data_IF_967000531699
#
_entry.id   IF_967000531699
#
_cell.length_a   1.000
_cell.length_b   1.000
_cell.length_c   1.000
_cell.angle_alpha   90.00
_cell.angle_beta   90.00
_cell.angle_gamma   90.00
#
_symmetry.space_group_name_H-M   'P 1'
#
loop_
_entity.id
_entity.type
_entity.pdbx_description
1 polymer ?
#
# COMPACT_ATOMS: atom_id res chain seq x y z
N UNK A 1 -31.39 -33.68 45.19
CA UNK A 1 -30.50 -33.30 43.89
C UNK A 1 -30.01 -31.98 43.63
N UNK A 2 -28.64 -31.62 43.82
CA UNK A 2 -28.16 -30.36 44.31
C UNK A 2 -28.19 -29.64 42.89
N UNK A 3 -28.31 -28.24 42.94
CA UNK A 3 -28.08 -27.28 42.01
C UNK A 3 -27.29 -25.75 42.84
N UNK A 4 -26.03 -25.90 43.10
CA UNK A 4 -24.60 -24.97 43.02
C UNK A 4 -24.87 -24.10 41.95
N UNK A 5 -25.45 -22.97 41.74
CA UNK A 5 -24.32 -21.86 42.14
C UNK A 5 -22.86 -21.13 41.12
N UNK A 6 -23.47 -20.60 40.35
CA UNK A 6 -21.86 -19.71 39.48
C UNK A 6 -22.95 -18.49 39.41
N UNK A 7 -23.03 -17.35 39.89
CA UNK A 7 -21.82 -16.06 40.35
C UNK A 7 -21.81 -15.40 38.73
N UNK A 8 -23.08 -14.31 39.00
CA UNK A 8 -23.12 -13.52 37.65
C UNK A 8 -22.00 -12.80 37.94
N UNK A 9 -20.86 -12.25 37.13
CA UNK A 9 -19.65 -10.90 36.93
C UNK A 9 -20.55 -9.68 36.91
N UNK A 10 -20.71 -9.60 38.49
CA UNK A 10 -21.11 -7.70 38.33
C UNK A 10 -20.58 -6.96 37.80
N UNK A 11 -20.23 -6.85 36.24
CA UNK A 11 -19.76 -5.39 35.70
C UNK A 11 -20.10 -4.35 36.26
N UNK A 12 -19.25 -3.92 37.14
CA UNK A 12 -19.18 -2.45 37.79
C UNK A 12 -19.23 -1.39 36.31
N UNK A 13 -20.81 -1.08 35.59
CA UNK A 13 -21.03 0.22 34.83
C UNK A 13 -20.89 0.87 35.79
N UNK A 14 -19.53 1.46 35.96
CA UNK A 14 -19.19 2.95 36.69
C UNK A 14 -19.80 3.84 35.24
N UNK A 15 -21.06 4.62 36.02
CA UNK A 15 -21.76 5.33 35.17
C UNK A 15 -20.97 6.65 34.99
N UNK A 16 -19.78 6.34 33.85
CA UNK A 16 -19.05 7.74 33.79
C UNK A 16 -20.11 8.78 33.32
N UNK A 17 -20.37 9.78 33.62
CA UNK A 17 -21.12 10.76 33.65
C UNK A 17 -19.92 11.93 32.84
N UNK A 18 -20.15 11.61 31.48
CA UNK A 18 -19.25 12.61 30.72
C UNK A 18 -19.96 13.41 30.95
N UNK A 19 -19.30 14.49 31.60
CA UNK A 19 -19.09 16.21 31.78
C UNK A 19 -19.66 17.17 30.08
N UNK A 20 -18.58 16.52 29.46
CA UNK A 20 -18.47 17.02 27.93
C UNK A 20 -18.61 16.23 26.96
N UNK A 21 -19.40 16.32 26.30
CA UNK A 21 -19.71 15.19 24.98
C UNK A 21 -19.46 15.86 23.55
N UNK A 22 -18.82 15.40 22.61
CA UNK A 22 -18.99 16.14 21.30
C UNK A 22 -18.23 17.80 20.96
N UNK A 23 -17.92 17.76 21.76
CA UNK A 23 -17.74 19.48 22.38
C UNK A 23 -16.90 19.51 20.96
N UNK A 24 -17.82 21.15 20.47
CA UNK A 24 -17.28 22.29 19.12
C UNK A 24 -15.94 22.56 19.55
N UNK A 25 -14.80 21.98 20.48
CA UNK A 25 -13.31 22.37 20.09
C UNK A 25 -13.03 22.09 19.48
N UNK A 26 -12.32 23.00 18.45
CA UNK A 26 -12.04 23.27 16.81
C UNK A 26 -10.17 23.48 17.73
N UNK A 27 -9.54 22.68 17.63
CA UNK A 27 -7.78 22.08 17.14
C UNK A 27 -7.77 23.14 16.27
N UNK A 28 -6.98 23.83 16.08
CA UNK A 28 -6.52 24.50 14.45
C UNK A 28 -5.87 23.27 13.75
N UNK A 29 -5.94 22.98 12.92
CA UNK A 29 -4.95 22.57 11.73
C UNK A 29 -3.74 23.31 12.11
N UNK A 30 -2.30 22.61 12.02
CA UNK A 30 -1.14 23.36 12.01
C UNK A 30 -0.51 22.81 10.77
N UNK A 31 0.10 23.86 10.13
CA UNK A 31 1.17 22.88 9.10
C UNK A 31 2.57 22.79 9.66
N UNK A 32 3.00 21.53 9.12
CA UNK A 32 4.25 20.78 9.84
C UNK A 32 4.66 20.63 8.45
N UNK A 33 5.91 21.47 8.43
CA UNK A 33 6.77 21.44 7.13
C UNK A 33 7.72 19.68 7.36
N UNK A 34 8.38 19.41 8.67
CA UNK A 34 9.01 18.28 8.87
C UNK A 34 8.15 17.20 8.01
N UNK A 35 6.93 17.09 8.50
CA UNK A 35 5.77 15.83 8.47
C UNK A 35 5.79 16.16 6.95
N UNK A 36 5.39 17.29 6.30
CA UNK A 36 4.75 17.78 5.20
C UNK A 36 6.42 16.52 4.49
N UNK A 37 7.46 16.94 4.90
CA UNK A 37 8.88 16.17 3.52
C UNK A 37 9.08 14.82 3.54
N UNK A 38 8.45 14.33 4.89
CA UNK A 38 8.11 12.77 4.88
C UNK A 38 6.96 12.32 3.81
N UNK A 39 6.35 13.01 2.99
CA UNK A 39 5.23 12.75 2.67
C UNK A 39 5.63 13.01 1.02
N UNK A 40 7.04 14.23 0.89
CA UNK A 40 7.28 14.42 -0.24
C UNK A 40 7.76 13.25 -1.35
N UNK A 41 7.90 13.41 -2.71
CA UNK A 41 8.36 12.01 -3.74
C UNK A 41 7.75 10.82 -3.28
N UNK A 42 6.97 10.37 -2.15
CA UNK A 42 6.18 8.95 -2.13
C UNK A 42 5.91 8.81 -3.73
N UNK A 43 5.07 9.76 -4.46
CA UNK A 43 4.48 9.29 -5.41
C UNK A 43 5.56 8.65 -6.86
N UNK A 44 6.63 9.39 -6.63
CA UNK A 44 7.53 8.98 -7.73
C UNK A 44 8.50 7.68 -7.67
N UNK A 45 8.89 7.12 -5.81
CA UNK A 45 9.07 6.33 -5.65
C UNK A 45 8.75 4.92 -6.00
N UNK A 46 7.30 5.04 -5.54
CA UNK A 46 6.38 3.86 -5.49
C UNK A 46 6.72 3.84 -6.93
N UNK A 47 6.03 4.64 -7.89
CA UNK A 47 6.11 4.68 -9.58
C UNK A 47 7.17 3.99 -9.96
N UNK A 48 8.27 4.67 -9.63
CA UNK A 48 10.13 4.19 -9.64
C UNK A 48 10.22 2.34 -9.30
N UNK A 49 10.04 2.11 -8.20
CA UNK A 49 9.82 0.41 -7.41
C UNK A 49 9.04 -0.38 -8.26
N UNK A 50 8.10 0.64 -8.82
CA UNK A 50 6.80 -0.31 -9.25
C UNK A 50 7.36 -1.49 -11.23
N UNK A 51 8.38 0.35 -11.64
CA UNK A 51 8.72 -0.29 -13.04
C UNK A 51 9.75 -0.69 -12.72
N UNK A 52 10.50 -0.70 -11.96
CA UNK A 52 11.47 -1.72 -11.56
C UNK A 52 11.01 -3.31 -11.35
N UNK A 53 10.03 -3.41 -10.56
CA UNK A 53 9.70 -4.50 -10.47
C UNK A 53 8.95 -5.48 -11.52
N UNK A 54 8.25 -4.55 -12.45
CA UNK A 54 7.94 -4.91 -14.20
C UNK A 54 9.48 -5.29 -15.00
N UNK A 55 10.05 -4.51 -14.59
CA UNK A 55 11.19 -4.58 -15.82
C UNK A 55 11.66 -5.92 -15.91
N UNK A 56 12.35 -6.21 -14.49
CA UNK A 56 13.20 -7.42 -14.04
C UNK A 56 12.14 -8.51 -13.99
N UNK A 57 10.81 -8.49 -13.92
CA UNK A 57 9.62 -9.83 -13.95
C UNK A 57 9.91 -10.40 -15.47
N UNK A 58 9.99 -9.54 -16.22
CA UNK A 58 9.70 -10.28 -18.25
C UNK A 58 11.31 -10.59 -18.51
N UNK A 59 12.45 -9.75 -18.19
CA UNK A 59 13.36 -10.53 -18.98
C UNK A 59 14.04 -9.34 -18.47
N UNK A 60 16.12 -9.69 -18.71
CA UNK A 60 16.84 -9.22 -18.42
C UNK A 60 17.77 -8.52 -19.74
N UNK A 61 16.78 -8.90 -20.81
CA UNK A 61 16.91 -7.77 -21.87
C UNK A 61 16.15 -6.14 -21.99
N UNK A 62 15.11 -6.44 -21.05
CA UNK A 62 14.38 -4.95 -21.16
C UNK A 62 12.90 -5.04 -22.16
N UNK A 63 12.39 -4.31 -21.32
CA UNK A 63 10.85 -4.30 -22.29
C UNK A 63 10.86 -2.67 -23.44
N UNK A 64 10.06 -2.69 -24.31
CA UNK A 64 9.43 -1.53 -25.18
C UNK A 64 8.37 -0.75 -24.00
N UNK A 65 8.37 0.49 -24.68
CA UNK A 65 8.11 1.81 -23.88
C UNK A 65 6.51 1.36 -23.91
N UNK A 66 6.19 1.27 -25.11
CA UNK A 66 4.13 0.29 -24.80
C UNK A 66 3.75 -0.17 -23.75
N UNK A 67 4.28 -1.48 -23.81
CA UNK A 67 4.41 -2.23 -22.81
C UNK A 67 4.28 -1.79 -21.63
N UNK A 68 5.27 -0.82 -20.80
CA UNK A 68 4.83 -0.03 -20.00
C UNK A 68 4.10 0.93 -19.73
N UNK A 69 3.80 1.36 -20.81
CA UNK A 69 2.72 2.23 -20.89
C UNK A 69 1.31 1.87 -20.87
N UNK A 70 1.70 0.69 -20.86
CA UNK A 70 -0.15 -0.79 -20.57
C UNK A 70 -0.09 -0.62 -19.21
N UNK A 71 0.54 -0.60 -18.28
CA UNK A 71 0.55 -0.52 -16.59
C UNK A 71 0.60 0.78 -15.92
N UNK A 72 0.32 1.81 -16.86
CA UNK A 72 -0.03 3.25 -16.38
C UNK A 72 -0.61 3.80 -14.87
N UNK A 73 -2.09 3.00 -15.55
CA UNK A 73 -2.82 3.18 -13.79
C UNK A 73 -2.51 2.37 -12.65
N UNK A 74 -1.50 1.35 -12.45
CA UNK A 74 -0.61 1.30 -11.40
C UNK A 74 0.62 2.23 -10.94
N UNK A 75 0.92 3.39 -11.50
CA UNK A 75 2.05 3.91 -11.44
C UNK A 75 1.77 5.24 -10.66
N UNK A 76 0.55 5.31 -10.77
CA UNK A 76 -0.15 6.91 -9.86
C UNK A 76 0.54 8.63 -10.51
N UNK A 77 1.12 7.85 -11.11
CA UNK A 77 2.06 9.76 -12.03
C UNK A 77 1.14 10.33 -12.60
N UNK A 78 1.05 11.55 -12.60
CA UNK A 78 0.55 12.29 -13.13
C UNK A 78 -0.09 12.29 -14.47
N UNK A 79 -1.06 12.62 -15.22
CA UNK A 79 -1.77 11.88 -16.51
C UNK A 79 -0.87 12.64 -17.54
N UNK A 80 -0.44 13.80 -17.63
CA UNK A 80 0.23 14.65 -18.54
C UNK A 80 1.77 14.16 -18.47
N UNK A 81 2.43 13.49 -17.51
CA UNK A 81 3.76 13.10 -17.17
C UNK A 81 3.89 11.69 -18.38
N UNK A 82 4.72 11.65 -19.37
CA UNK A 82 4.92 10.37 -20.19
C UNK A 82 5.71 9.42 -19.64
N UNK A 83 5.50 8.25 -19.44
CA UNK A 83 6.55 7.37 -19.07
C UNK A 83 7.90 7.50 -19.34
N UNK A 84 8.18 7.69 -20.61
CA UNK A 84 9.42 7.68 -21.56
C UNK A 84 10.28 8.99 -20.52
N UNK A 85 9.43 10.13 -20.11
CA UNK A 85 9.97 11.23 -19.70
C UNK A 85 10.38 10.62 -18.64
N UNK A 86 9.67 10.08 -17.71
CA UNK A 86 9.89 10.04 -16.00
C UNK A 86 11.18 8.55 -16.13
N UNK A 87 11.07 8.14 -17.15
CA UNK A 87 12.21 6.61 -17.10
C UNK A 87 13.34 7.33 -17.42
N UNK A 88 13.51 8.58 -18.51
CA UNK A 88 14.94 9.41 -18.49
C UNK A 88 15.45 9.73 -17.83
N UNK A 89 14.79 10.19 -16.39
CA UNK A 89 15.02 11.09 -15.57
C UNK A 89 15.97 10.75 -14.59
N UNK A 90 16.30 9.08 -14.50
CA UNK A 90 17.03 8.39 -13.54
C UNK A 90 17.93 6.96 -14.48
N UNK A 91 18.65 7.65 -15.76
CA UNK A 91 19.86 6.87 -15.92
C UNK A 91 20.47 5.92 -15.74
N UNK A 92 20.88 6.15 -14.15
CA UNK A 92 21.43 5.11 -13.22
C UNK A 92 20.61 4.14 -12.90
N UNK A 93 19.54 4.23 -13.15
CA UNK A 93 18.22 2.92 -12.77
C UNK A 93 17.95 2.57 -14.06
N UNK A 94 17.24 3.45 -15.44
CA UNK A 94 16.91 2.84 -16.33
C UNK A 94 17.69 3.49 -17.47
N UNK A 95 18.68 2.25 -18.35
CA UNK A 95 19.30 2.14 -19.50
C UNK A 95 18.27 2.07 -20.32
N UNK A 96 18.70 3.41 -22.07
CA UNK A 96 17.19 3.19 -22.84
C UNK A 96 18.12 2.40 -23.80
N UNK A 97 17.52 1.73 -24.65
CA UNK A 97 17.65 1.34 -25.73
C UNK A 97 16.83 1.15 -27.11
N UNK A 98 17.44 1.39 -28.33
CA UNK A 98 16.23 1.17 -29.29
C UNK A 98 16.20 0.23 -30.05
N UNK A 99 15.30 -1.02 -30.25
CA UNK A 99 14.87 -1.80 -31.03
C UNK A 99 13.85 -1.64 -32.26
N UNK A 100 14.04 -2.20 -33.43
CA UNK A 100 13.23 -2.09 -34.95
C UNK A 100 11.80 -2.74 -34.26
N UNK A 101 10.72 -2.49 -34.48
CA UNK A 101 9.61 -3.17 -34.71
C UNK A 101 9.45 -3.94 -36.16
N UNK A 102 8.33 -4.69 -36.26
CA UNK A 102 8.10 -5.64 -37.13
C UNK A 102 7.99 -4.69 -38.14
N UNK A 103 7.50 -3.61 -38.32
CA UNK A 103 7.70 -2.42 -39.87
C UNK A 103 9.56 -1.49 -39.75
N UNK A 104 10.24 -1.76 -38.91
CA UNK A 104 11.49 -1.38 -38.94
C UNK A 104 11.40 0.00 -38.61
N UNK A 105 10.51 0.22 -37.92
CA UNK A 105 10.71 1.59 -36.80
C UNK A 105 11.61 1.42 -35.61
N UNK A 106 12.38 2.56 -35.20
CA UNK A 106 12.84 2.66 -34.26
C UNK A 106 11.86 2.84 -32.82
N UNK A 107 11.91 1.93 -31.96
CA UNK A 107 10.97 2.00 -30.39
C UNK A 107 12.17 1.94 -29.58
N UNK A 108 11.24 3.00 -28.53
CA UNK A 108 12.33 3.12 -27.14
C UNK A 108 11.95 2.01 -26.37
N UNK A 109 13.52 0.93 -25.59
CA UNK A 109 13.07 0.28 -24.83
C UNK A 109 13.79 0.35 -23.66
N UNK A 110 13.73 -0.03 -22.94
CA UNK A 110 14.11 0.23 -21.44
C UNK A 110 14.41 -0.97 -20.77
N UNK A 111 16.01 -1.29 -19.86
CA UNK A 111 16.24 -2.16 -19.48
C UNK A 111 16.73 -1.48 -17.63
N UNK A 112 17.19 -2.27 -16.79
CA UNK A 112 17.26 -2.12 -15.89
C UNK A 112 18.69 -2.03 -15.68
N UNK A 113 19.78 -1.16 -15.08
CA UNK A 113 21.19 -1.39 -14.71
C UNK A 113 21.21 -2.58 -14.04
N UNK A 114 23.08 -2.77 -14.28
CA UNK A 114 23.49 -4.04 -13.34
C UNK A 114 23.64 -3.17 -11.92
N UNK A 115 23.51 -2.48 -11.48
CA UNK A 115 23.37 -2.17 -10.29
C UNK A 115 21.83 -2.06 -9.78
N UNK A 116 21.27 -1.74 -10.37
CA UNK A 116 19.85 -1.36 -10.40
C UNK A 116 19.17 -3.31 -9.84
N UNK A 117 19.84 -3.98 -10.95
CA UNK A 117 19.46 -5.69 -10.73
C UNK A 117 19.71 -6.01 -9.12
N UNK A 118 21.40 -5.86 -9.04
CA UNK A 118 21.95 -6.19 -8.14
C UNK A 118 20.55 -5.89 -6.58
N UNK A 119 20.30 -4.58 -6.86
CA UNK A 119 19.71 -4.00 -5.73
C UNK A 119 18.18 -4.61 -5.56
N UNK A 120 17.17 -4.97 -7.00
CA UNK A 120 16.08 -5.41 -7.16
C UNK A 120 16.28 -6.80 -6.27
N UNK A 121 17.69 -7.65 -6.27
CA UNK A 121 17.97 -9.27 -5.86
C UNK A 121 17.98 -8.61 -4.68
N UNK A 122 18.40 -7.60 -3.94
CA UNK A 122 18.58 -7.39 -2.38
C UNK A 122 17.03 -7.06 -1.99
N UNK A 123 16.11 -6.47 -2.58
CA UNK A 123 14.98 -6.32 -2.63
C UNK A 123 13.99 -7.29 -2.31
N UNK A 124 14.17 -8.68 -3.28
CA UNK A 124 13.34 -9.27 -3.20
C UNK A 124 13.49 -10.47 -1.89
N UNK A 125 15.02 -10.43 -1.89
CA UNK A 125 15.58 -11.22 -0.20
C UNK A 125 14.83 -10.47 0.87
N UNK A 126 15.01 -9.49 1.02
CA UNK A 126 14.55 -8.68 2.38
C UNK A 126 12.93 -9.06 2.66
N UNK A 127 12.20 -8.92 1.01
CA UNK A 127 11.02 -9.15 1.58
C UNK A 127 10.72 -10.60 1.89
N UNK A 128 10.98 -11.82 1.11
CA UNK A 128 11.20 -12.81 1.84
C UNK A 128 11.74 -13.00 3.14
N UNK A 129 12.60 -12.91 3.91
CA UNK A 129 13.22 -12.36 4.86
C UNK A 129 12.08 -11.96 5.98
N UNK A 130 11.28 -10.68 5.66
CA UNK A 130 10.24 -10.24 5.91
C UNK A 130 8.64 -10.88 5.82
N UNK A 131 8.40 -11.94 5.32
CA UNK A 131 7.20 -12.55 5.00
C UNK A 131 6.35 -12.56 6.00
N UNK A 132 7.13 -13.21 6.94
CA UNK A 132 5.90 -13.79 8.28
C UNK A 132 5.26 -12.37 8.96
N UNK A 133 6.12 -11.31 8.95
CA UNK A 133 5.81 -10.00 9.59
C UNK A 133 4.13 -9.17 8.58
N UNK A 134 4.91 -9.66 7.44
CA UNK A 134 3.96 -8.78 6.43
C UNK A 134 2.66 -9.99 6.08
N UNK A 135 2.73 -11.04 6.40
CA UNK A 135 1.23 -11.77 6.75
C UNK A 135 0.77 -11.56 7.77
N UNK A 136 1.12 -11.44 9.18
CA UNK A 136 0.71 -11.07 10.13
C UNK A 136 0.14 -9.62 10.79
N UNK A 137 0.36 -8.57 9.50
CA UNK A 137 0.20 -7.49 9.64
C UNK A 137 -1.32 -7.24 8.68
N UNK A 138 -0.99 -8.35 7.49
CA UNK A 138 -2.45 -8.02 6.79
C UNK A 138 -3.46 -9.32 7.47
N UNK A 139 -2.89 -10.33 8.15
CA UNK A 139 -4.05 -10.63 8.95
C UNK A 139 -4.61 -9.96 10.11
N UNK A 140 -3.97 -9.06 10.90
CA UNK A 140 -4.09 -7.96 11.70
C UNK A 140 -5.20 -7.35 10.92
N UNK A 141 -4.46 -6.79 9.63
CA UNK A 141 -5.97 -6.09 8.80
C UNK A 141 -6.79 -6.36 9.09
N UNK A 142 -6.93 -7.81 8.53
CA UNK A 142 -8.48 -8.47 8.09
C UNK A 142 -9.31 -8.79 8.93
N UNK A 143 -8.81 -9.04 10.68
CA UNK A 143 -9.37 -8.95 11.70
C UNK A 143 -10.06 -7.99 12.42
N UNK A 144 -9.79 -6.41 11.76
CA UNK A 144 -10.02 -5.46 11.90
C UNK A 144 -11.63 -5.63 11.04
N UNK A 145 -11.43 -6.07 10.27
CA UNK A 145 -12.68 -5.84 9.15
C UNK A 145 -14.14 -6.72 9.23
N UNK A 146 -15.28 -5.89 9.28
CA UNK A 146 -16.45 -7.46 9.16
C UNK A 146 -16.22 -8.55 8.65
N UNK A 147 -16.77 -9.42 9.01
CA UNK A 147 -16.36 -11.20 8.04
C UNK A 147 -14.83 -11.22 7.84
N UNK A 148 -14.03 -10.71 8.20
CA UNK A 148 -12.46 -10.88 8.41
C UNK A 148 -12.13 -10.95 6.72
N UNK A 149 -12.53 -10.02 5.55
CA UNK A 149 -12.47 -9.86 4.67
C UNK A 149 -12.40 -8.92 4.21
N UNK A 150 -11.58 -8.50 2.94
CA UNK A 150 -11.30 -7.60 2.34
C UNK A 150 -11.76 -7.43 0.36
N UNK A 151 -12.27 -6.61 0.09
CA UNK A 151 -12.08 -6.56 -1.19
C UNK A 151 -10.63 -6.96 -1.77
N UNK A 152 -10.46 -7.58 -3.16
CA UNK A 152 -8.57 -7.56 -3.59
C UNK A 152 -7.74 -6.47 -3.56
N UNK A 153 -8.92 -5.26 -5.00
CA UNK A 153 -9.07 -4.04 -5.27
C UNK A 153 -8.55 -3.45 -3.96
N UNK A 154 -9.17 -3.53 -2.73
CA UNK A 154 -8.75 -2.53 -1.58
C UNK A 154 -7.18 -3.19 -1.08
N UNK A 155 -7.11 -4.66 -1.40
CA UNK A 155 -5.33 -5.15 -0.72
C UNK A 155 -5.03 -4.39 -1.47
N UNK A 156 -4.74 -4.50 -2.92
CA UNK A 156 -4.07 -3.90 -3.53
C UNK A 156 -3.72 -2.33 -3.69
N UNK A 157 -4.11 -1.72 -3.06
CA UNK A 157 -4.36 -0.25 -3.01
C UNK A 157 -3.20 0.06 -1.61
N UNK A 158 -3.84 -0.65 -0.81
CA UNK A 158 -2.82 -0.97 0.26
C UNK A 158 -1.77 -1.91 0.20
N UNK A 159 -1.27 -2.54 -0.87
CA UNK A 159 -0.03 -3.33 -0.94
C UNK A 159 1.13 -2.57 -0.48
N UNK A 160 1.37 -1.63 -1.47
CA UNK A 160 2.78 -0.53 -1.07
C UNK A 160 2.52 0.09 0.40
N UNK A 161 1.84 0.27 1.10
CA UNK A 161 1.52 0.70 2.52
C UNK A 161 1.71 -0.64 3.39
N UNK A 162 1.49 -1.49 3.22
CA UNK A 162 1.71 -2.88 3.87
C UNK A 162 2.87 -3.61 3.32
N UNK A 163 3.79 -2.86 1.87
CA UNK A 163 5.05 -4.28 2.01
C UNK A 163 4.44 -5.34 1.16
N UNK A 164 2.96 -5.35 0.23
CA UNK A 164 2.89 -6.48 0.16
C UNK A 164 3.33 -6.89 -1.35
N UNK A 165 4.22 -8.28 -2.21
CA UNK A 165 4.82 -8.66 -2.81
C UNK A 165 3.69 -8.18 -4.23
N UNK A 166 4.28 -8.01 -5.22
CA UNK A 166 3.25 -7.46 -6.60
C UNK A 166 2.53 -8.40 -6.84
N UNK A 167 2.50 -9.44 -7.11
CA UNK A 167 1.74 -11.16 -7.19
C UNK A 167 0.86 -11.49 -5.67
N UNK A 168 0.66 -10.56 -4.84
CA UNK A 168 -0.11 -10.53 -3.42
C UNK A 168 -1.40 -11.58 -3.95
N UNK A 169 -2.57 -11.16 -4.69
CA UNK A 169 -3.70 -11.65 -4.28
C UNK A 169 -3.70 -13.27 -4.60
N UNK A 170 -2.92 -13.91 -5.75
CA UNK A 170 -2.79 -15.28 -6.14
C UNK A 170 -1.68 -15.97 -5.00
N UNK A 171 -0.53 -15.20 -4.96
CA UNK A 171 0.59 -15.45 -4.50
C UNK A 171 -0.19 -15.95 -2.92
N UNK A 172 -0.24 -15.18 -2.21
CA UNK A 172 -0.36 -15.75 -0.58
C UNK A 172 -1.82 -16.40 -0.71
N UNK A 173 -2.73 -16.98 -1.06
CA UNK A 173 -3.71 -17.74 -1.60
C UNK A 173 -2.57 -19.06 -1.10
N UNK A 174 -1.94 -19.39 -2.30
CA UNK A 174 -1.23 -20.41 -2.71
C UNK A 174 -0.12 -20.96 -1.71
N UNK A 175 0.66 -19.76 -0.97
CA UNK A 175 1.74 -19.62 0.02
C UNK A 175 0.97 -20.08 1.29
N UNK A 176 -0.30 -19.91 1.68
CA UNK A 176 -0.95 -19.98 3.04
C UNK A 176 -2.63 -20.17 2.75
N UNK A 177 -2.34 -21.47 1.94
CA UNK A 177 -3.90 -21.76 2.09
C UNK A 177 -4.92 -21.94 3.43
N UNK A 178 -4.02 -22.29 4.31
CA UNK A 178 -4.29 -22.28 5.67
C UNK A 178 -5.13 -21.26 6.38
N UNK A 179 -4.65 -19.94 6.00
CA UNK A 179 -4.71 -18.76 6.44
C UNK A 179 -5.93 -18.24 5.47
N UNK A 180 -5.58 -17.92 4.10
CA UNK A 180 -6.47 -17.20 3.11
C UNK A 180 -7.18 -18.32 2.31
N UNK A 181 -8.61 -17.28 1.75
CA UNK A 181 -9.35 -17.95 0.91
C UNK A 181 -9.99 -16.93 -0.21
N UNK A 182 -10.33 -16.85 -1.18
CA UNK A 182 -10.68 -16.30 -2.32
C UNK A 182 -12.09 -16.49 -1.88
N UNK A 183 -13.13 -15.45 -1.65
CA UNK A 183 -14.31 -15.67 -2.06
C UNK A 183 -15.04 -14.36 -2.79
N UNK A 184 -16.11 -14.86 -3.43
CA UNK A 184 -16.96 -13.84 -4.34
C UNK A 184 -18.21 -13.17 -3.63
N UNK A 185 -17.60 -11.65 -3.69
CA UNK A 185 -18.34 -10.90 -2.82
C UNK A 185 -19.74 -10.52 -3.76
N UNK A 186 -20.56 -10.11 -2.72
CA UNK A 186 -22.35 -10.17 -3.06
C UNK A 186 -21.92 -8.86 -4.84
N UNK A 187 -21.24 -7.92 -4.40
CA UNK A 187 -20.56 -6.87 -5.93
C UNK A 187 -20.44 -7.54 -7.13
N UNK A 188 -20.46 -8.85 -6.81
CA UNK A 188 -19.33 -9.19 -8.27
C UNK A 188 -18.07 -9.03 -8.50
N UNK A 189 -17.13 -9.06 -7.18
CA UNK A 189 -15.60 -8.65 -6.67
C UNK A 189 -15.21 -10.14 -6.29
N UNK A 190 -13.64 -9.55 -6.39
CA UNK A 190 -13.36 -11.06 -5.55
C UNK A 190 -12.28 -10.57 -4.19
N UNK A 191 -12.90 -11.24 -3.02
CA UNK A 191 -12.72 -10.29 -1.85
C UNK A 191 -11.57 -11.96 -1.15
N UNK A 192 -10.70 -11.16 -0.48
CA UNK A 192 -9.72 -12.60 0.34
C UNK A 192 -10.34 -12.18 1.70
N UNK A 193 -10.32 -13.55 2.04
CA UNK A 193 -10.70 -13.36 3.83
C UNK A 193 -10.37 -14.40 4.73
N UNK A 194 -10.02 -13.88 5.89
CA UNK A 194 -9.35 -14.73 6.70
C UNK A 194 -9.94 -15.67 7.32
N UNK A 195 -9.08 -16.72 7.25
CA UNK A 195 -10.15 -18.33 7.58
C UNK A 195 -10.56 -18.61 9.28
N UNK A 196 -9.49 -18.42 10.02
CA UNK A 196 -8.57 -17.98 11.43
C UNK A 196 -8.61 -17.13 12.45
N UNK A 197 -9.43 -16.87 13.50
CA UNK A 197 -8.99 -15.88 14.11
C UNK A 197 -7.64 -16.37 15.34
N UNK A 198 -7.08 -15.46 15.32
CA UNK A 198 -5.41 -15.95 15.84
C UNK A 198 -5.45 -14.36 16.85
N UNK A 199 -5.80 -15.20 18.42
CA UNK A 199 -5.86 -14.32 19.80
C UNK A 199 -4.88 -13.69 19.70
N UNK A 200 -3.64 -14.30 19.85
CA UNK A 200 -2.41 -13.71 19.85
C UNK A 200 -1.78 -12.50 18.99
N UNK A 201 -2.59 -12.33 17.45
CA UNK A 201 -2.27 -11.08 17.16
C UNK A 201 -3.51 -9.77 17.69
N UNK A 202 -4.44 -10.58 18.18
CA UNK A 202 -5.41 -9.45 18.35
C UNK A 202 -5.48 -8.24 19.56
N UNK A 203 -4.18 -7.86 19.83
CA UNK A 203 -3.68 -6.70 20.31
C UNK A 203 -3.09 -5.37 19.89
N UNK A 204 -4.11 -4.77 20.24
CA UNK A 204 -3.64 -3.09 19.29
C UNK A 204 -2.40 -2.99 19.70
N UNK A 205 -1.37 -2.08 19.17
CA UNK A 205 -0.26 -1.66 19.23
C UNK A 205 -0.63 -0.35 20.59
N UNK A 206 -1.20 0.14 20.66
CA UNK A 206 -1.75 0.83 22.01
C UNK A 206 -2.26 0.25 23.26
N UNK A 207 -2.16 -1.09 23.29
CA UNK A 207 -2.48 -2.17 24.07
C UNK A 207 -1.42 -3.14 24.52
N UNK A 208 -0.26 -2.96 23.67
CA UNK A 208 1.07 -3.58 23.73
C UNK A 208 1.92 -2.46 24.40
N UNK A 209 1.96 -1.47 24.02
CA UNK A 209 3.26 -0.16 24.19
C UNK A 209 2.54 0.54 25.80
N UNK A 210 0.96 -0.09 26.34
CA UNK A 210 0.91 1.02 27.82
C UNK A 210 1.45 0.39 28.79
N UNK A 211 2.18 0.82 29.46
CA UNK A 211 2.89 -0.05 30.86
C UNK A 211 1.25 0.68 31.79
N UNK A 212 0.65 -0.42 32.48
CA UNK A 212 0.15 -0.97 33.01
C UNK A 212 -0.56 -0.26 34.50
N UNK A 213 -0.36 0.56 34.07
CA UNK A 213 -0.81 1.44 35.03
C UNK A 213 -2.23 2.72 35.01
N UNK A 214 -3.03 2.26 36.02
CA UNK A 214 -3.76 2.94 36.59
C UNK A 214 -5.46 2.70 35.60
N UNK A 215 -5.34 1.58 34.63
CA UNK A 215 -6.27 0.67 33.37
C UNK A 215 -6.93 1.77 32.84
N UNK A 216 -6.29 2.87 32.70
CA UNK A 216 -7.00 3.38 31.21
C UNK A 216 -5.92 3.59 30.25
N UNK A 217 -6.45 2.92 28.92
CA UNK A 217 -5.37 3.20 28.10
C UNK A 217 -5.43 4.95 27.24
N UNK A 218 -3.98 5.35 27.18
CA UNK A 218 -4.28 6.53 26.26
C UNK A 218 -3.45 6.90 25.32
N UNK A 219 -3.70 8.27 24.31
CA UNK A 219 -2.81 7.52 23.19
C UNK A 219 -1.70 8.54 23.32
N UNK A 220 -0.40 8.21 22.77
CA UNK A 220 0.98 9.64 23.22
C UNK A 220 0.10 10.63 22.20
N UNK A 221 0.57 12.08 22.45
CA UNK A 221 -0.29 13.64 22.11
C UNK A 221 1.29 14.22 21.54
N UNK A 222 1.38 14.50 20.17
CA UNK A 222 2.12 15.74 20.22
C UNK A 222 2.06 16.75 19.63
N UNK A 223 1.84 17.94 20.43
CA UNK A 223 1.85 19.12 19.66
C UNK A 223 2.87 19.89 18.95
N UNK A 224 2.79 20.81 17.73
CA UNK A 224 4.31 21.21 17.36
C UNK A 224 3.82 22.86 17.63
N UNK A 225 5.35 23.54 17.93
CA UNK A 225 4.95 25.06 17.88
C UNK A 225 3.85 25.75 17.21
N UNK A 226 2.90 25.83 17.73
CA UNK A 226 2.32 26.48 16.93
C UNK A 226 0.49 26.16 17.17
N UNK A 227 0.65 25.60 17.59
CA UNK A 227 -0.87 25.23 18.17
C UNK A 227 -1.75 26.32 18.94
N UNK A 228 -1.21 26.60 19.49
CA UNK A 228 -1.79 28.15 20.78
C UNK A 228 -2.76 27.03 21.64
N UNK A 229 -2.47 26.60 22.38
CA UNK A 229 -3.41 25.53 23.13
C UNK A 229 -3.97 25.88 24.36
N UNK A 230 -5.64 26.20 24.04
CA UNK A 230 -6.59 26.74 24.64
C UNK A 230 -7.03 26.01 26.19
N UNK A 231 -6.30 26.72 27.28
CA UNK A 231 -6.94 25.73 28.48
C UNK A 231 -7.91 24.93 28.42
N UNK A 232 -9.11 25.37 27.64
CA UNK A 232 -10.85 24.66 27.50
C UNK A 232 -10.10 23.31 26.75
N UNK A 233 -9.04 23.44 25.72
CA UNK A 233 -8.80 22.60 25.04
C UNK A 233 -7.98 21.19 25.75
N UNK A 234 -7.22 21.60 26.40
CA UNK A 234 -6.08 21.00 26.77
C UNK A 234 -7.35 20.07 28.27
N UNK A 235 -8.30 20.56 29.10
CA UNK A 235 -8.92 20.38 29.87
C UNK A 235 -9.90 19.11 29.18
N UNK A 236 -10.66 19.28 27.99
CA UNK A 236 -11.02 18.28 27.37
C UNK A 236 -10.32 17.50 26.37
N UNK A 237 -9.06 17.46 26.28
CA UNK A 237 -8.53 15.86 25.86
C UNK A 237 -7.90 15.33 26.95
N UNK A 238 -7.77 15.80 27.96
CA UNK A 238 -7.53 15.17 29.22
C UNK A 238 -8.55 14.38 29.73
N UNK A 239 -9.97 14.85 29.68
CA UNK A 239 -11.59 14.14 30.16
C UNK A 239 -11.82 13.09 28.55
N UNK A 240 -11.03 13.34 27.50
CA UNK A 240 -11.33 12.59 26.15
C UNK A 240 -10.48 11.42 26.30
N UNK A 241 -8.84 11.60 26.77
CA UNK A 241 -8.21 10.37 27.19
C UNK A 241 -8.89 9.80 28.50
N UNK A 242 -9.46 9.66 29.12
CA UNK A 242 -9.95 8.76 30.49
C UNK A 242 -10.95 8.39 29.87
N UNK A 243 -11.58 8.49 29.12
CA UNK A 243 -12.81 7.46 28.25
C UNK A 243 -11.88 6.10 28.00
N UNK A 244 -12.62 4.96 28.47
CA UNK A 244 -12.89 3.80 28.04
C UNK A 244 -12.41 3.44 26.85
N UNK A 245 -11.44 2.45 26.83
CA UNK A 245 -10.81 2.20 25.11
C UNK A 245 -11.80 1.19 25.04
N UNK A 246 -11.77 1.11 23.81
CA UNK A 246 -12.66 -0.34 23.62
C UNK A 246 -11.82 -0.88 22.24
N UNK A 247 -11.14 -1.96 22.40
CA UNK A 247 -10.16 -2.51 21.37
C UNK A 247 -10.59 -2.83 19.76
N UNK A 248 -9.71 -2.46 18.34
CA UNK A 248 -10.13 -2.33 17.12
C UNK A 248 -10.35 -3.71 16.97
N UNK A 249 -10.20 -5.18 17.50
CA UNK A 249 -10.22 -6.28 17.44
C UNK A 249 -11.50 -7.12 18.33
N UNK A 250 -12.52 -6.06 18.97
CA UNK A 250 -13.74 -6.59 19.17
C UNK A 250 -14.47 -5.82 18.92
N UNK A 251 -15.78 -6.49 18.92
CA UNK A 251 -17.08 -6.18 18.48
C UNK A 251 -17.77 -4.74 19.00
N UNK A 252 -17.81 -3.64 18.40
CA UNK A 252 -18.38 -2.69 19.17
C UNK A 252 -19.38 -1.95 18.89
N UNK A 253 -20.69 -3.55 17.99
CA UNK A 253 -22.13 -2.84 17.02
C UNK A 253 -22.90 -1.84 18.84
N UNK A 254 -22.12 -2.29 20.01
CA UNK A 254 -23.22 -1.80 20.93
C UNK A 254 -22.48 -0.51 21.32
N UNK A 255 -21.59 -0.06 20.41
CA UNK A 255 -21.56 1.65 20.86
C UNK A 255 -22.40 2.74 19.93
N UNK A 256 -22.96 3.44 21.01
CA UNK A 256 -23.84 4.89 19.99
C UNK A 256 -22.80 5.91 19.47
N UNK A 257 -22.69 5.47 18.02
CA UNK A 257 -21.96 6.31 16.84
C UNK A 257 -21.68 8.08 17.22
N UNK A 258 -23.10 8.89 18.06
CA UNK A 258 -22.92 9.98 18.84
C UNK A 258 -22.11 10.12 19.60
N UNK A 259 -21.09 9.32 20.81
CA UNK A 259 -20.17 9.60 21.87
C UNK A 259 -18.94 9.86 21.73
N UNK A 260 -18.54 10.12 22.45
CA UNK A 260 -16.76 10.27 22.31
C UNK A 260 -16.39 8.82 23.04
N UNK A 261 -17.01 8.10 23.16
CA UNK A 261 -16.46 6.62 23.16
C UNK A 261 -16.45 5.76 22.02
N UNK A 262 -17.22 6.28 21.28
CA UNK A 262 -17.18 5.92 19.43
C UNK A 262 -15.89 6.44 18.54
N UNK A 263 -16.21 7.78 19.18
CA UNK A 263 -15.16 8.81 18.53
C UNK A 263 -13.47 8.03 18.78
N UNK A 264 -13.03 7.80 20.25
CA UNK A 264 -12.18 6.94 20.70
C UNK A 264 -11.77 5.85 20.01
N UNK A 265 -12.39 5.09 20.34
CA UNK A 265 -12.24 4.07 19.39
C UNK A 265 -12.09 3.82 17.93
N UNK A 266 -12.74 5.22 17.03
CA UNK A 266 -12.27 5.18 15.88
C UNK A 266 -10.86 5.88 15.72
N UNK A 267 -10.55 6.62 16.47
CA UNK A 267 -8.73 7.07 17.12
C UNK A 267 -8.24 5.14 16.86
N UNK A 268 -8.65 4.98 17.74
CA UNK A 268 -8.24 3.09 18.12
C UNK A 268 -7.79 2.72 16.94
N UNK A 269 -8.74 2.61 16.10
CA UNK A 269 -8.63 1.82 14.44
C UNK A 269 -7.73 2.51 13.52
N UNK A 270 -8.00 3.90 13.94
CA UNK A 270 -6.88 4.39 12.99
C UNK A 270 -5.11 4.20 13.08
N UNK A 271 -5.32 4.55 14.49
CA UNK A 271 -3.78 4.27 15.25
C UNK A 271 -3.38 2.59 14.86
N UNK A 272 -4.34 1.61 15.02
CA UNK A 272 -3.99 0.03 15.07
C UNK A 272 -3.86 0.28 13.41
N UNK A 273 -4.18 0.64 12.57
CA UNK A 273 -4.69 0.35 11.12
C UNK A 273 -2.53 1.35 10.64
N UNK A 274 -2.53 2.71 11.18
CA UNK A 274 -1.44 3.26 10.81
C UNK A 274 -0.32 2.80 11.22
N UNK A 275 -0.38 1.75 12.33
CA UNK A 275 0.31 1.19 13.16
C UNK A 275 1.25 -0.35 12.07
N UNK A 276 0.14 -0.72 11.64
CA UNK A 276 0.11 -1.96 10.75
C UNK A 276 1.09 -1.58 9.42
N UNK A 277 1.47 -0.14 8.94
CA UNK A 277 1.62 0.22 7.52
C UNK A 277 3.00 0.52 7.98
N UNK A 278 3.70 0.25 7.03
CA UNK A 278 4.84 0.42 7.38
C UNK A 278 5.90 1.42 7.50
N UNK A 279 5.48 2.82 6.40
CA UNK A 279 5.49 4.11 6.70
C UNK A 279 4.65 4.62 7.54
N UNK A 280 3.88 4.14 8.25
CA UNK A 280 3.08 4.75 9.49
C UNK A 280 1.85 5.81 8.83
N UNK A 281 2.00 6.35 7.57
CA UNK A 281 1.36 7.05 6.72
C UNK A 281 0.76 6.26 5.39
N UNK A 282 -0.87 6.75 5.29
CA UNK A 282 -1.19 6.97 3.52
C UNK A 282 -2.46 7.66 3.38
N UNK A 283 -2.41 7.11 2.21
CA UNK A 283 -3.56 8.94 1.37
C UNK A 283 -4.92 8.36 1.82
N UNK A 284 -5.82 9.01 1.95
CA UNK A 284 -6.65 9.55 2.65
C UNK A 284 -8.12 9.06 2.02
N UNK A 285 -7.43 8.49 0.64
CA UNK A 285 -8.87 7.85 -0.25
C UNK A 285 -8.75 6.16 0.08
N UNK A 286 -7.28 5.46 0.68
CA UNK A 286 -7.44 4.19 1.03
C UNK A 286 -8.30 4.22 2.45
N UNK A 287 -8.09 5.04 3.41
CA UNK A 287 -8.31 5.52 4.62
C UNK A 287 -10.55 5.21 4.28
N UNK A 288 -10.93 6.00 3.26
CA UNK A 288 -12.23 6.00 2.96
C UNK A 288 -12.53 4.82 2.17
N UNK A 289 -12.06 3.83 1.58
CA UNK A 289 -12.25 2.76 1.42
C UNK A 289 -12.51 1.87 2.35
N UNK A 290 -12.10 2.05 3.31
CA UNK A 290 -12.02 1.21 4.66
C UNK A 290 -13.05 1.53 5.25
N UNK A 291 -13.82 2.21 5.21
CA UNK A 291 -15.42 2.20 5.70
C UNK A 291 -16.41 2.14 6.03
N UNK A 292 -16.57 0.90 5.03
CA UNK A 292 -17.40 -0.01 4.81
C UNK A 292 -17.08 -1.03 5.80
N UNK A 293 -15.49 -1.44 4.85
CA UNK A 293 -15.25 -2.93 5.81
C UNK A 293 -14.90 -2.81 7.71
N UNK A 294 -14.65 -1.49 8.08
CA UNK A 294 -14.23 -1.22 9.60
C UNK A 294 -15.79 -0.58 10.10
N UNK A 295 -17.35 -0.85 9.27
CA UNK A 295 -18.71 -0.22 9.83
C UNK A 295 -17.88 0.83 10.77
N UNK A 296 -17.37 2.05 9.82
CA UNK A 296 -17.52 3.45 10.65
C UNK A 296 -19.09 3.96 10.15
N UNK A 297 -19.14 5.71 10.65
CA UNK A 297 -20.06 6.16 10.46
C UNK A 297 -19.81 6.96 9.33
N UNK A 298 -20.54 7.53 8.50
CA UNK A 298 -20.37 8.66 7.27
C UNK A 298 -19.31 9.47 7.63
N UNK A 299 -19.26 10.19 8.54
CA UNK A 299 -18.25 11.68 8.79
C UNK A 299 -17.38 11.10 9.43
N UNK A 300 -16.80 9.66 9.65
CA UNK A 300 -15.68 9.41 10.61
C UNK A 300 -14.62 9.76 10.03
N UNK A 301 -13.75 10.07 8.74
CA UNK A 301 -12.47 11.40 8.48
C UNK A 301 -12.50 13.06 9.32
N UNK A 302 -13.30 13.35 9.95
CA UNK A 302 -13.45 14.06 10.69
C UNK A 302 -12.25 14.16 12.16
N UNK A 303 -12.54 12.55 12.55
CA UNK A 303 -11.60 12.29 13.50
C UNK A 303 -9.71 13.05 13.23
N UNK A 304 -9.19 13.09 11.67
CA UNK A 304 -8.10 13.39 11.40
C UNK A 304 -8.12 15.09 11.68
N UNK A 305 -9.00 15.43 11.70
CA UNK A 305 -8.98 16.92 11.93
C UNK A 305 -9.04 17.16 13.09
N UNK A 306 -9.96 16.73 14.37
CA UNK A 306 -10.38 16.61 15.57
C UNK A 306 -9.00 16.37 16.51
N UNK A 307 -8.17 15.51 16.39
CA UNK A 307 -7.33 14.61 16.94
C UNK A 307 -6.03 15.10 16.10
N UNK A 308 -5.43 16.04 15.77
CA UNK A 308 -4.46 17.17 15.66
C UNK A 308 -2.99 16.41 16.29
N UNK A 309 -3.59 16.53 17.06
CA UNK A 309 -1.88 16.36 18.23
C UNK A 309 -1.65 14.79 18.07
N UNK A 310 -2.51 13.47 17.38
CA UNK A 310 -2.44 12.07 16.98
C UNK A 310 -1.99 11.73 15.84
N UNK A 311 -2.63 12.36 14.71
CA UNK A 311 -2.98 12.73 13.40
C UNK A 311 -2.56 13.67 12.50
N UNK A 312 -1.32 13.73 11.86
CA UNK A 312 -1.70 15.10 10.71
C UNK A 312 -1.78 14.73 9.60
N UNK A 313 -2.63 15.76 8.48
CA UNK A 313 -2.96 15.52 7.21
C UNK A 313 -2.02 16.75 6.42
N UNK A 314 -1.43 16.15 5.87
CA UNK A 314 -0.63 16.87 4.75
C UNK A 314 -1.29 16.66 3.21
N UNK A 315 -0.85 17.93 2.96
CA UNK A 315 -1.77 18.24 1.67
C UNK A 315 -0.40 18.12 0.40
N UNK A 316 0.32 17.60 0.68
CA UNK A 316 1.47 17.61 -0.31
C UNK A 316 1.33 16.33 -1.23
N UNK A 317 1.97 17.12 -2.91
CA UNK A 317 1.75 15.99 -3.70
C UNK A 317 0.23 16.04 -4.38
N UNK A 318 -0.33 16.72 -4.03
CA UNK A 318 -1.97 16.55 -4.86
C UNK A 318 -3.15 15.90 -4.46
N UNK A 319 -2.48 15.38 -3.38
CA UNK A 319 -3.23 14.15 -2.31
C UNK A 319 -3.32 14.45 -0.88
N UNK A 320 -4.08 13.97 0.12
CA UNK A 320 -4.16 14.48 1.31
C UNK A 320 -3.56 13.09 1.70
N UNK A 321 -2.56 13.40 2.36
CA UNK A 321 -2.26 11.58 2.94
C UNK A 321 -1.96 11.78 4.53
N UNK A 322 -2.42 11.08 5.88
CA UNK A 322 -2.72 11.08 6.99
C UNK A 322 -1.14 9.97 7.62
N UNK A 323 -0.66 10.58 7.88
CA UNK A 323 0.28 10.46 9.11
C UNK A 323 0.21 10.57 10.37
N UNK A 324 0.62 9.33 11.38
CA UNK A 324 0.30 9.35 12.53
C UNK A 324 1.84 9.91 13.10
N UNK A 325 1.54 11.07 14.12
CA UNK A 325 2.66 11.72 14.24
C UNK A 325 3.29 11.22 15.35
N UNK A 326 3.04 10.26 16.53
CA UNK A 326 3.63 9.42 17.27
C UNK A 326 4.75 8.66 16.69
N UNK A 327 4.96 8.40 15.84
CA UNK A 327 5.51 7.35 14.98
C UNK A 327 7.04 7.85 14.35
N UNK A 328 6.71 9.59 14.34
CA UNK A 328 8.08 10.12 14.01
C UNK A 328 8.15 11.04 15.05
N UNK A 329 10.04 11.43 15.21
CA UNK A 329 10.54 11.87 15.82
C UNK A 329 11.35 12.68 14.78
N UNK A 330 10.78 13.82 14.56
CA UNK A 330 11.19 14.87 13.41
C UNK A 330 10.46 13.79 11.43
N UNK A 331 11.07 14.16 10.87
CA UNK A 331 11.04 13.42 9.87
C UNK A 331 11.63 11.83 9.20
N UNK A 332 12.03 11.34 11.23
CA UNK A 332 12.88 10.31 10.91
C UNK A 332 11.22 9.36 11.58
N UNK A 333 11.21 7.82 10.97
CA UNK A 333 10.14 6.83 11.45
C UNK A 333 11.20 6.39 12.52
N UNK A 334 10.44 6.04 13.83
CA UNK A 334 11.09 5.68 14.87
C UNK A 334 11.24 4.00 14.65
N UNK A 335 10.37 3.53 14.76
CA UNK A 335 10.39 1.84 14.19
C UNK A 335 10.77 1.75 12.93
N UNK A 336 11.59 1.68 12.35
CA UNK A 336 12.30 1.28 11.24
C UNK A 336 11.46 -0.22 10.73
N UNK A 337 11.02 -0.42 9.50
CA UNK A 337 10.96 -1.74 9.24
C UNK A 337 12.24 -1.91 8.49
N UNK A 338 12.66 -3.46 7.95
CA UNK A 338 13.58 -3.31 6.70
C UNK A 338 13.64 -3.21 5.07
N UNK A 339 12.10 -3.16 5.35
CA UNK A 339 11.62 -2.80 3.64
C UNK A 339 11.42 -1.22 3.63
N UNK A 340 11.54 -0.31 4.34
CA UNK A 340 11.29 0.88 4.52
C UNK A 340 13.29 1.39 4.59
N UNK A 341 14.13 0.49 4.79
CA UNK A 341 15.37 1.02 4.53
C UNK A 341 15.71 0.59 2.92
N UNK A 342 15.05 -0.24 2.36
CA UNK A 342 15.08 -0.58 1.17
C UNK A 342 14.50 0.42 0.03
N UNK A 343 13.42 0.88 0.63
CA UNK A 343 12.72 2.13 0.09
C UNK A 343 13.64 3.92 0.48
N UNK A 344 14.22 3.67 1.50
CA UNK A 344 15.01 4.75 1.37
C UNK A 344 16.08 4.73 0.64
N UNK A 345 16.62 3.24 0.68
CA UNK A 345 18.18 3.24 -0.41
C UNK A 345 18.08 3.68 -1.80
N UNK A 346 16.54 3.30 -2.31
CA UNK A 346 15.83 3.16 -3.65
C UNK A 346 15.87 5.21 -4.59
N UNK A 347 15.30 5.53 -2.73
CA UNK A 347 14.67 6.98 -2.63
C UNK A 347 16.40 7.60 -2.79
N UNK A 348 17.80 7.33 -2.62
CA UNK A 348 18.70 7.78 -2.63
C UNK A 348 19.48 7.76 -3.99
N UNK A 349 19.03 6.66 -4.51
CA UNK A 349 19.71 5.84 -6.09
C UNK A 349 18.43 6.96 -7.05
N UNK A 350 17.22 6.98 -6.74
CA UNK A 350 16.58 8.05 -7.97
C UNK A 350 16.89 9.34 -7.50
N UNK A 351 17.74 10.15 -6.29
CA UNK A 351 17.95 11.51 -5.96
C UNK A 351 19.21 11.36 -6.51
N UNK A 352 20.31 10.23 -6.98
CA UNK A 352 21.95 10.34 -7.77
C UNK A 352 21.08 10.71 -9.21
N UNK A 353 20.19 9.45 -9.44
CA UNK A 353 20.22 9.47 -11.00
C UNK A 353 19.75 10.75 -11.52
N UNK A 354 18.93 11.53 -10.75
CA UNK A 354 18.24 12.88 -10.94
C UNK A 354 19.22 14.19 -10.72
N UNK A 355 20.28 14.10 -9.94
CA UNK A 355 21.44 14.77 -10.08
C UNK A 355 22.60 15.02 -11.10
N UNK A 356 22.45 13.59 -11.38
CA UNK A 356 23.58 12.99 -12.84
C UNK A 356 23.13 13.19 -13.87
N UNK A 357 21.87 13.07 -14.03
CA UNK A 357 21.19 13.88 -15.21
C UNK A 357 21.10 15.60 -15.49
N UNK A 358 20.62 15.86 -14.17
CA UNK A 358 21.32 17.99 -14.37
C UNK A 358 22.44 17.87 -14.35
N UNK A 359 23.29 17.29 -14.13
CA UNK A 359 24.83 17.26 -14.16
C UNK A 359 25.43 16.86 -15.42
N UNK A 360 24.68 16.32 -16.48
CA UNK A 360 24.63 16.13 -18.13
C UNK A 360 25.98 14.38 -17.64
N UNK A 361 26.25 13.71 -16.62
CA UNK A 361 27.09 12.64 -16.22
C UNK A 361 26.79 11.35 -17.23
N UNK A 362 25.49 11.27 -17.50
CA UNK A 362 24.46 10.53 -18.49
C UNK A 362 25.20 9.91 -19.68
N UNK A 363 25.95 10.91 -20.20
CA UNK A 363 26.16 11.08 -21.62
C UNK A 363 27.32 10.26 -22.31
N UNK A 364 28.41 10.11 -21.03
CA UNK A 364 29.76 9.78 -21.53
C UNK A 364 29.98 7.88 -21.71
N UNK A 365 29.14 7.09 -21.13
CA UNK A 365 29.02 5.92 -21.42
C UNK A 365 27.84 5.45 -22.99
N UNK A 366 27.69 6.35 -23.23
CA UNK A 366 26.60 6.33 -25.20
C UNK A 366 27.98 6.79 -26.35
N UNK A 367 29.52 7.00 -26.29
CA UNK A 367 30.30 7.17 -27.57
C UNK A 367 31.29 5.81 -27.08
N UNK A 368 30.72 4.63 -27.09
CA UNK A 368 31.58 3.46 -27.46
C UNK A 368 31.18 2.18 -27.95
N UNK A 369 30.06 2.22 -29.05
CA UNK A 369 29.48 1.53 -29.66
C UNK A 369 29.74 1.94 -31.09
N UNK A 370 30.71 2.06 -31.96
CA UNK A 370 30.51 1.91 -33.26
C UNK A 370 30.36 0.79 -33.90
N UNK A 371 29.31 0.75 -34.77
CA UNK A 371 29.30 -0.72 -35.80
C UNK A 371 30.27 -2.06 -35.93
N UNK A 372 29.76 -3.01 -35.62
CA UNK A 372 30.18 -3.59 -35.93
C UNK A 372 29.07 -4.61 -36.40
N UNK A 373 29.12 -4.48 -38.00
CA UNK A 373 27.92 -5.76 -38.78
C UNK A 373 28.32 -6.95 -38.52
N UNK A 374 27.32 -7.72 -37.97
CA UNK A 374 27.43 -9.20 -37.89
C UNK A 374 26.36 -9.82 -38.47
N UNK A 375 26.92 -10.12 -39.83
CA UNK A 375 25.68 -10.52 -40.70
C UNK A 375 25.93 -12.25 -40.94
N UNK A 376 25.09 -13.26 -40.72
CA UNK A 376 25.09 -14.60 -41.31
C UNK A 376 25.06 -15.24 -39.99
N UNK A 377 23.82 -16.26 -39.48
CA UNK A 377 24.17 -17.59 -39.90
C UNK A 377 22.62 -18.33 -39.23
N UNK A 378 21.59 -17.95 -39.90
CA UNK A 378 20.28 -19.03 -39.29
C UNK A 378 20.50 -20.67 -40.32
N UNK A 379 20.99 -21.48 -39.05
CA UNK A 379 21.14 -23.01 -39.78
C UNK A 379 19.66 -23.21 -39.39
N UNK A 380 18.64 -23.27 -39.94
CA UNK A 380 17.33 -24.35 -39.62
C UNK A 380 17.88 -26.47 -39.62
N UNK A 381 17.08 -26.47 -38.63
CA UNK A 381 16.91 -28.15 -38.17
C UNK A 381 15.62 -27.74 -38.17
N UNK A 382 15.16 -29.09 -39.19
CA UNK A 382 14.23 -29.26 -39.28
C UNK A 382 13.77 -30.91 -38.93
N UNK A 383 12.84 -31.42 -38.02
CA UNK A 383 12.12 -32.56 -37.92
C UNK A 383 11.08 -33.08 -37.65
N UNK A 384 9.58 -33.17 -38.56
CA UNK A 384 9.67 -34.44 -38.86
C UNK A 384 9.36 -35.27 -37.64
N UNK A 385 8.12 -35.65 -37.78
CA UNK A 385 6.66 -36.52 -38.99
C UNK A 385 5.49 -36.46 -38.12
N UNK A 386 4.11 -36.48 -38.86
CA UNK A 386 3.82 -37.64 -39.68
C UNK A 386 2.87 -37.18 -40.17
N UNK A 387 2.29 -38.07 -41.32
CA UNK A 387 0.77 -38.13 -41.99
C UNK A 387 -0.16 -38.94 -40.76
N UNK A 388 -1.54 -38.49 -41.38
CA UNK A 388 -2.56 -39.48 -41.47
C UNK A 388 -3.72 -38.89 -43.16
N UNK A 389 -3.62 -39.66 -44.07
CA UNK A 389 -4.35 -38.85 -44.96
C UNK A 389 -5.85 -39.59 -44.71
N UNK A 390 -6.78 -38.95 -45.13
CA UNK A 390 -7.95 -39.54 -45.55
C UNK A 390 -9.22 -38.98 -46.47
N UNK A 391 -8.63 -39.77 -47.86
CA UNK A 391 -9.21 -38.67 -48.82
C UNK A 391 -11.09 -39.63 -48.84
N UNK A 392 -11.62 -38.81 -49.02
CA UNK A 392 -13.46 -38.98 -49.45
C UNK A 392 -13.76 -38.20 -50.43
N UNK A 393 -14.04 -38.33 -51.25
CA UNK A 393 -14.94 -37.57 -52.76
C UNK A 393 -16.18 -37.16 -52.59
N UNK A 394 -16.65 -36.37 -53.18
CA UNK A 394 -17.71 -36.23 -54.19
C UNK A 394 -18.10 -35.20 -54.54
N UNK A 395 -18.28 -34.94 -55.79
CA UNK A 395 -19.37 -34.00 -56.89
C UNK A 395 -20.26 -32.99 -56.19
N UNK A 396 -19.79 -32.03 -56.24
CA UNK A 396 -21.16 -30.78 -57.68
C UNK A 396 -20.88 -29.53 -57.68
N UNK A 397 -21.30 -29.26 -58.46
CA UNK A 397 -21.80 -28.69 -59.68
C UNK A 397 -21.79 -26.64 -59.10
N UNK A 398 -21.30 -26.29 -60.29
CA UNK A 398 -21.24 -24.84 -60.65
C UNK A 398 -22.69 -24.04 -60.12
N UNK A 399 -22.61 -22.64 -60.41
CA UNK A 399 -23.02 -21.89 -61.32
C UNK A 399 -22.91 -20.14 -60.80
N UNK A 400 -22.41 -19.32 -61.82
CA UNK A 400 -22.47 -17.87 -62.15
C UNK A 400 -23.54 -17.69 -61.17
N UNK A 401 -23.37 -16.47 -60.76
CA UNK A 401 -24.11 -14.75 -61.42
C UNK A 401 -24.47 -14.02 -60.53
N UNK A 402 -24.17 -12.81 -60.92
CA UNK A 402 -23.98 -11.62 -59.94
C UNK A 402 -25.54 -10.70 -59.49
N UNK A 403 -25.66 -10.07 -59.28
CA UNK A 403 -26.70 -8.83 -59.46
C UNK A 403 -28.36 -8.91 -58.03
N UNK A 404 -27.71 -8.24 -57.14
CA UNK A 404 -28.45 -6.70 -56.75
C UNK A 404 -28.06 -6.49 -55.32
#
# INVERSE_FOLDING_TARGET
MLRRVEEGCIVSILNYHQKRTLVNVKLKWVKDSVLDSVVAGGRELKAGSTLVSIIASQSSSGLPIYHLTTKRGQLGLPHELKISTFLRRYPNIFEEFSCRDSAGTPVPWFKLTPETLEFHHEEVNVLRECSTDIVSRLRKLLMMTKERMLPLQTVDQLKWDLGLPHDCGSSLVIKHPELFNLVDLPDGRVGLKLLAWDHKLAVSHLEANSTRGNGTLMFPIGFTRGFGLKRKCMEWLEEWQKLPYTSPYVDASHLDPRTDVSEKRIVGVFNELLHLILQKKTERRNVSNLRKPFELPQKFTKVFERHPGIFYISMKGDTQTVVLREAYNRDQLIEKHPLVHIREKFANMMKQGFLDRSRGLYRDTNQGVEEESLTSSFVGETCGTRYNSGIVSDSDMLLEHEAK
#
